data_IF_462404377216
#
_entry.id   IF_462404377216
#
_cell.length_a   1.000
_cell.length_b   1.000
_cell.length_c   1.000
_cell.angle_alpha   90.00
_cell.angle_beta   90.00
_cell.angle_gamma   90.00
#
_symmetry.space_group_name_H-M   'P 1'
#
loop_
_entity.id
_entity.type
_entity.pdbx_description
1 polymer ?
#
# COMPACT_ATOMS: atom_id res chain seq x y z
N UNK A 1 -4.62 -26.62 -16.74
CA UNK A 1 -3.77 -26.93 -16.78
C UNK A 1 -3.43 -26.38 -16.86
N UNK A 2 -2.85 -26.35 -16.86
CA UNK A 2 -2.30 -26.31 -16.97
C UNK A 2 -0.93 -26.13 -16.70
N UNK A 3 -0.85 -26.19 -16.10
CA UNK A 3 0.09 -26.26 -16.08
C UNK A 3 0.84 -25.04 -16.43
N UNK A 4 0.22 -25.14 -17.11
CA UNK A 4 0.56 -24.38 -17.54
C UNK A 4 1.15 -23.43 -17.55
N UNK A 5 0.39 -23.72 -16.37
CA UNK A 5 0.87 -22.30 -16.05
C UNK A 5 1.98 -22.07 -16.12
N UNK A 6 2.43 -21.96 -17.20
CA UNK A 6 3.96 -21.50 -17.25
C UNK A 6 3.61 -20.02 -17.44
N UNK A 7 2.31 -19.76 -17.27
CA UNK A 7 2.14 -18.12 -17.55
C UNK A 7 2.76 -18.11 -16.07
N UNK A 8 3.29 -16.90 -15.87
CA UNK A 8 4.46 -15.85 -14.99
C UNK A 8 2.86 -14.94 -14.46
N UNK A 9 2.27 -14.75 -15.66
CA UNK A 9 1.53 -13.77 -15.59
C UNK A 9 0.15 -13.73 -14.77
N UNK A 10 -0.46 -13.11 -13.67
CA UNK A 10 -1.60 -12.83 -12.97
C UNK A 10 -2.69 -13.35 -13.44
N UNK A 11 -3.63 -14.32 -13.64
CA UNK A 11 -4.48 -14.88 -14.11
C UNK A 11 -5.30 -13.07 -13.79
N UNK A 12 -6.37 -13.22 -15.35
CA UNK A 12 -7.34 -12.37 -14.99
C UNK A 12 -8.68 -12.34 -14.20
N UNK A 13 -8.92 -13.39 -13.90
CA UNK A 13 -9.83 -13.65 -12.65
C UNK A 13 -8.84 -13.13 -11.34
N UNK A 14 -7.66 -13.59 -10.88
CA UNK A 14 -7.16 -13.05 -9.69
C UNK A 14 -7.01 -11.53 -9.73
N UNK A 15 -6.64 -10.74 -10.72
CA UNK A 15 -6.26 -9.47 -11.12
C UNK A 15 -7.88 -8.68 -10.88
N UNK A 16 -8.81 -9.23 -11.50
CA UNK A 16 -9.72 -8.14 -10.99
C UNK A 16 -10.33 -8.90 -9.40
N UNK A 17 -10.12 -9.85 -9.11
CA UNK A 17 -9.91 -10.10 -7.33
C UNK A 17 -9.27 -9.12 -6.25
N UNK A 18 -7.47 -9.31 -6.69
CA UNK A 18 -7.11 -8.19 -6.11
C UNK A 18 -7.13 -6.44 -6.35
N UNK A 19 -7.73 -6.07 -7.20
CA UNK A 19 -7.70 -5.19 -7.55
C UNK A 19 -8.83 -4.38 -7.47
N UNK A 20 -9.75 -5.38 -6.81
CA UNK A 20 -11.10 -4.95 -5.76
C UNK A 20 -10.52 -4.65 -4.41
N UNK A 21 -9.54 -5.48 -4.11
CA UNK A 21 -9.04 -5.49 -2.91
C UNK A 21 -8.56 -4.15 -2.46
N UNK A 22 -7.54 -3.83 -3.36
CA UNK A 22 -6.73 -2.07 -3.54
C UNK A 22 -7.77 -1.54 -3.60
N UNK A 23 -8.59 -1.03 -4.38
CA UNK A 23 -9.99 -0.18 -4.44
C UNK A 23 -10.44 -0.36 -2.93
N UNK A 24 -10.95 -1.15 -2.15
CA UNK A 24 -11.50 -1.34 -1.29
C UNK A 24 -10.38 -0.53 -0.04
N UNK A 25 -9.28 -0.97 0.00
CA UNK A 25 -8.12 -0.34 1.00
C UNK A 25 -8.23 1.37 0.53
N UNK A 26 -7.69 1.43 -0.91
CA UNK A 26 -7.74 3.15 -1.08
C UNK A 26 -8.55 3.91 -0.75
N UNK A 27 -10.08 3.34 -0.40
CA UNK A 27 -11.23 4.08 -0.44
C UNK A 27 -10.94 4.18 1.30
N UNK A 28 -10.82 3.12 1.71
CA UNK A 28 -10.75 3.09 3.71
C UNK A 28 -9.68 3.71 3.62
N UNK A 29 -8.90 4.29 3.16
CA UNK A 29 -7.19 5.35 3.46
C UNK A 29 -8.17 6.55 3.51
N UNK A 30 -9.15 7.23 2.26
CA UNK A 30 -9.17 8.63 1.78
C UNK A 30 -10.46 8.70 2.65
N UNK A 31 -11.34 7.42 3.66
CA UNK A 31 -12.13 8.11 4.13
C UNK A 31 -12.05 8.24 6.02
N UNK A 32 -10.85 7.76 6.01
CA UNK A 32 -10.25 7.86 7.48
C UNK A 32 -9.10 8.70 7.34
N UNK A 33 -8.27 8.98 6.41
CA UNK A 33 -7.16 10.15 6.32
C UNK A 33 -7.01 10.88 7.47
N UNK A 34 -8.12 11.35 8.40
CA UNK A 34 -7.68 12.50 9.47
C UNK A 34 -7.81 11.82 10.45
N UNK A 35 -7.92 10.31 10.54
CA UNK A 35 -7.53 9.24 11.80
C UNK A 35 -5.99 9.13 11.79
N UNK A 36 -5.43 9.92 10.96
CA UNK A 36 -3.61 9.39 10.70
C UNK A 36 -3.18 10.46 11.38
N UNK A 37 -1.65 10.40 12.05
CA UNK A 37 -0.43 11.88 12.49
C UNK A 37 -0.37 12.07 10.61
N UNK A 38 -0.45 13.72 10.34
CA UNK A 38 0.16 14.59 9.15
C UNK A 38 1.98 13.62 9.51
N UNK A 39 2.39 13.67 10.06
CA UNK A 39 3.45 13.35 10.12
C UNK A 39 3.66 12.10 10.92
N UNK A 40 4.90 11.13 10.28
CA UNK A 40 4.79 9.73 10.68
C UNK A 40 5.61 9.47 12.16
N UNK A 41 5.43 8.71 13.22
CA UNK A 41 5.80 8.75 14.17
C UNK A 41 7.47 7.87 14.45
N UNK A 42 8.32 7.71 13.37
CA UNK A 42 8.67 6.80 13.45
C UNK A 42 10.84 7.52 13.10
N UNK A 43 11.91 7.09 13.34
CA UNK A 43 12.25 7.89 13.31
C UNK A 43 13.40 7.23 12.21
N UNK A 44 14.30 7.75 11.47
CA UNK A 44 15.46 7.22 10.20
C UNK A 44 15.73 5.86 10.69
N UNK A 45 15.51 4.99 9.87
CA UNK A 45 15.76 3.61 9.89
C UNK A 45 14.83 2.77 10.63
N UNK A 46 14.08 3.21 10.83
CA UNK A 46 13.31 1.90 11.72
C UNK A 46 12.43 1.61 10.58
N UNK A 47 11.66 2.16 9.20
CA UNK A 47 11.39 1.58 8.14
C UNK A 47 12.06 0.39 7.48
N UNK A 48 13.12 0.59 7.69
CA UNK A 48 14.31 -0.55 6.82
C UNK A 48 14.51 -1.13 7.60
N UNK A 49 14.52 -0.71 8.96
CA UNK A 49 14.51 -2.62 10.11
C UNK A 49 13.88 -3.45 9.43
N UNK A 50 12.25 -3.20 9.62
CA UNK A 50 11.20 -3.59 8.95
C UNK A 50 11.02 -4.32 8.01
N UNK A 51 11.85 -4.35 7.05
CA UNK A 51 11.97 -4.58 5.53
C UNK A 51 13.03 -6.03 5.70
N UNK A 52 12.95 -6.72 5.02
CA UNK A 52 14.12 -7.85 4.55
C UNK A 52 15.13 -7.23 3.78
N UNK A 53 15.98 -7.75 4.57
CA UNK A 53 17.32 -7.27 4.09
C UNK A 53 17.58 -8.03 2.63
N UNK A 54 16.87 -9.06 1.97
CA UNK A 54 16.89 -9.79 0.60
C UNK A 54 15.95 -9.97 -0.04
N UNK A 55 15.74 -9.49 -1.46
CA UNK A 55 14.74 -9.93 -2.45
C UNK A 55 13.67 -11.14 -1.91
N UNK A 56 12.68 -11.05 -2.33
CA UNK A 56 11.84 -12.37 -1.48
C UNK A 56 12.26 -13.48 -2.70
N UNK A 57 12.86 -14.71 -2.69
CA UNK A 57 12.94 -15.75 -3.15
C UNK A 57 12.15 -16.15 -3.62
N UNK A 58 10.55 -16.28 -3.41
CA UNK A 58 9.42 -16.75 -3.84
C UNK A 58 8.65 -16.10 -4.19
N UNK A 59 7.30 -15.81 -4.66
CA UNK A 59 6.56 -15.22 -4.39
C UNK A 59 5.62 -15.06 -3.47
N UNK A 60 5.10 -14.21 -3.26
CA UNK A 60 4.05 -13.69 -1.76
C UNK A 60 2.44 -13.38 -2.42
N UNK A 61 1.74 -13.47 -0.90
CA UNK A 61 0.45 -13.27 -1.68
C UNK A 61 0.09 -11.89 -1.62
N UNK A 62 -0.85 -11.59 -2.31
CA UNK A 62 -1.23 -10.49 -2.42
C UNK A 62 -1.93 -9.73 -0.76
N UNK A 63 -2.54 -11.21 -0.32
CA UNK A 63 -2.56 -10.59 1.62
C UNK A 63 -1.65 -10.21 2.13
N UNK A 64 -0.72 -10.58 1.68
CA UNK A 64 0.39 -10.40 2.54
C UNK A 64 1.26 -9.31 2.09
N UNK A 65 1.39 -8.79 0.61
CA UNK A 65 1.74 -7.49 0.48
C UNK A 65 0.65 -6.57 0.77
N UNK A 66 -0.13 -6.69 1.01
CA UNK A 66 -1.23 -5.57 1.67
C UNK A 66 -1.10 -5.25 3.29
N UNK A 67 -0.79 -6.41 3.79
CA UNK A 67 -0.60 -6.38 5.36
C UNK A 67 0.86 -5.70 5.37
N UNK A 68 1.77 -6.06 4.84
CA UNK A 68 2.77 -5.54 5.04
C UNK A 68 3.05 -3.23 4.47
N UNK A 69 1.96 -3.07 3.51
CA UNK A 69 1.37 -2.25 3.51
C UNK A 69 0.87 -1.14 4.75
N UNK A 70 -0.23 -2.14 5.39
CA UNK A 70 -1.03 -1.45 6.64
C UNK A 70 0.56 -1.69 7.59
N UNK A 71 1.14 -2.46 8.03
CA UNK A 71 1.66 -2.74 9.27
C UNK A 71 3.06 -2.11 9.13
N UNK A 72 3.51 -1.72 8.01
CA UNK A 72 5.61 -1.28 7.75
C UNK A 72 5.23 0.16 6.59
N UNK A 73 4.68 0.10 5.76
CA UNK A 73 5.02 1.54 4.91
C UNK A 73 3.91 2.51 5.76
N UNK A 74 2.33 2.13 5.94
CA UNK A 74 1.82 3.17 6.35
C UNK A 74 2.21 3.93 7.24
N UNK A 75 2.47 3.40 8.49
CA UNK A 75 3.23 3.99 9.83
C UNK A 75 4.40 4.67 9.00
N UNK A 76 5.04 4.86 8.49
CA UNK A 76 6.15 5.92 7.63
C UNK A 76 5.75 6.75 6.91
N UNK A 77 4.51 7.19 6.32
CA UNK A 77 4.59 7.88 5.40
C UNK A 77 3.69 9.50 5.60
N UNK A 78 4.46 10.18 5.10
CA UNK A 78 3.79 11.67 5.32
C UNK A 78 2.28 11.59 4.84
N UNK A 79 1.16 12.07 5.18
CA UNK A 79 0.03 11.81 4.64
C UNK A 79 -0.52 13.45 4.01
N UNK A 80 0.26 13.66 2.85
CA UNK A 80 -0.36 14.71 2.68
C UNK A 80 -1.59 15.35 1.71
N UNK A 81 -2.40 14.03 1.63
CA UNK A 81 -3.60 14.66 1.62
C UNK A 81 -4.54 14.82 2.71
N UNK A 82 -3.61 14.58 3.67
CA UNK A 82 -4.76 14.75 5.09
C UNK A 82 -4.92 16.18 5.10
N UNK A 83 -6.16 16.90 5.83
CA UNK A 83 -6.78 18.53 5.95
C UNK A 83 -5.61 19.32 6.05
N UNK A 84 -4.80 18.43 7.56
CA UNK A 84 -3.96 19.28 8.20
C UNK A 84 -2.92 19.25 7.45
N UNK A 85 -2.43 19.05 6.60
CA UNK A 85 -0.93 18.80 5.45
C UNK A 85 -0.44 20.31 5.14
N UNK A 86 0.21 21.30 5.58
CA UNK A 86 0.45 23.06 5.35
C UNK A 86 1.44 22.91 4.55
N UNK A 87 2.45 22.44 4.26
CA UNK A 87 3.34 22.55 3.42
C UNK A 87 3.38 22.08 1.80
N UNK A 88 4.04 22.50 0.83
CA UNK A 88 3.99 22.40 -0.57
C UNK A 88 2.68 22.92 -0.87
N UNK A 89 2.64 22.87 -2.21
CA UNK A 89 1.62 22.95 -3.41
C UNK A 89 0.75 21.69 -3.46
N UNK A 90 0.55 21.10 -2.71
CA UNK A 90 -0.30 19.57 -2.95
C UNK A 90 -1.70 19.68 -3.57
N UNK A 91 -2.10 18.90 -4.35
CA UNK A 91 -3.54 18.37 -4.56
C UNK A 91 -4.30 17.59 -4.22
N UNK A 92 -5.18 18.24 -3.55
CA UNK A 92 -6.42 16.70 -3.21
C UNK A 92 -6.49 15.71 -4.03
N UNK A 93 -6.28 14.48 -3.67
CA UNK A 93 -6.50 13.30 -4.52
C UNK A 93 -8.53 13.23 -4.71
N UNK A 94 -8.37 12.59 -5.55
CA UNK A 94 -9.97 12.09 -5.79
C UNK A 94 -9.89 10.72 -6.27
N UNK A 95 -11.18 10.10 -6.28
CA UNK A 95 -11.83 8.44 -6.17
C UNK A 95 -10.81 8.58 -7.76
N UNK A 96 -11.65 9.12 -8.74
CA UNK A 96 -11.23 8.74 -10.13
C UNK A 96 -9.79 9.01 -10.55
N UNK A 97 -9.34 10.10 -9.92
CA UNK A 97 -7.98 10.82 -10.01
C UNK A 97 -6.74 9.82 -9.78
#
# INVERSE_FOLDING_TARGET
MNENNKNLDMPSGEFNEVGKKLIDWSANYLANLESFPVLPNVKPGDIRAKLPQQPPQKSESFEQIISDLDNIILPGITHWQHPKFMAYFASTASGPG
#
